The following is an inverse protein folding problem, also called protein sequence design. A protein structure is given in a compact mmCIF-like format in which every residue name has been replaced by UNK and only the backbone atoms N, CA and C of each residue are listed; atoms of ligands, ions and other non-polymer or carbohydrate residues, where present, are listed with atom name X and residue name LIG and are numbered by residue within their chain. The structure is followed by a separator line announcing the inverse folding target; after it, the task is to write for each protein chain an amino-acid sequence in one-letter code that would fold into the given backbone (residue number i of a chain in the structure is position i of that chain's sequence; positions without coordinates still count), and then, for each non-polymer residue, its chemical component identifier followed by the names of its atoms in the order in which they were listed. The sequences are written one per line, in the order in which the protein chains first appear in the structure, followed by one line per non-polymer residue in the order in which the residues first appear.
data_IF_546330115730
#
_entry.id   IF_546330115730
#
_cell.length_a   1.000
_cell.length_b   1.000
_cell.length_c   1.000
_cell.angle_alpha   90.00
_cell.angle_beta   90.00
_cell.angle_gamma   90.00
#
_symmetry.space_group_name_H-M   'P 1'
#
loop_
_entity.id
_entity.type
_entity.pdbx_description
1 polymer ?
#
# COMPACT_ATOMS: atom_id res chain seq x y z
N UNK A 1 33.77 37.14 -6.36
CA UNK A 1 33.72 36.89 -5.71
C UNK A 1 32.54 35.87 -5.06
N UNK A 2 32.60 34.68 -5.55
CA UNK A 2 31.11 34.29 -4.82
C UNK A 2 31.19 33.84 -3.46
N UNK A 3 30.05 34.26 -2.68
CA UNK A 3 29.79 33.65 -0.98
C UNK A 3 28.59 32.30 -1.42
N UNK A 4 29.39 31.24 -0.74
CA UNK A 4 28.62 29.85 -0.87
C UNK A 4 28.15 30.10 0.47
N UNK A 5 26.41 30.33 0.40
CA UNK A 5 26.41 30.25 1.89
C UNK A 5 26.08 29.15 2.20
N UNK A 6 26.71 29.01 3.53
CA UNK A 6 26.65 27.91 4.49
C UNK A 6 25.30 27.97 5.37
N UNK A 7 24.24 27.27 4.95
CA UNK A 7 22.95 27.22 5.43
C UNK A 7 23.52 25.79 6.67
N UNK A 8 22.79 25.47 7.49
CA UNK A 8 22.54 24.59 8.21
C UNK A 8 22.15 23.47 7.19
N UNK A 9 23.02 22.15 7.09
CA UNK A 9 22.76 21.03 6.36
C UNK A 9 21.25 20.14 7.25
N UNK A 10 20.03 20.60 6.64
CA UNK A 10 18.87 20.41 7.35
C UNK A 10 19.12 18.89 7.10
N UNK A 11 18.47 18.54 8.27
CA UNK A 11 18.31 16.83 8.79
C UNK A 11 16.90 16.28 7.49
N UNK A 12 17.82 15.59 6.21
CA UNK A 12 16.80 14.91 5.16
C UNK A 12 16.03 13.92 5.34
N UNK A 13 15.50 13.60 7.23
CA UNK A 13 14.42 13.00 6.82
C UNK A 13 12.87 13.76 7.17
N UNK A 14 13.04 15.10 6.68
CA UNK A 14 11.63 15.58 6.89
C UNK A 14 11.00 15.68 5.75
N UNK A 15 11.36 14.89 4.28
CA UNK A 15 10.57 15.05 3.63
C UNK A 15 9.86 13.70 2.76
N UNK A 16 9.46 12.92 3.52
CA UNK A 16 8.07 12.36 3.78
C UNK A 16 7.50 13.32 3.52
N UNK A 17 6.52 13.60 3.04
CA UNK A 17 5.34 14.01 2.62
C UNK A 17 4.51 13.06 2.58
N UNK A 18 3.90 12.75 3.87
CA UNK A 18 2.74 12.17 4.37
C UNK A 18 1.92 12.27 3.69
N UNK A 19 1.40 11.82 2.52
CA UNK A 19 -0.02 11.25 2.17
C UNK A 19 -0.82 10.86 3.46
N UNK A 20 -1.68 11.62 3.82
CA UNK A 20 -2.74 11.42 4.87
C UNK A 20 -3.71 10.53 4.41
N UNK A 21 -2.86 9.06 4.16
CA UNK A 21 -4.06 8.16 4.66
C UNK A 21 -5.05 8.19 6.02
N UNK A 22 -5.84 7.47 5.69
CA UNK A 22 -6.90 7.36 6.72
C UNK A 22 -6.48 6.37 7.49
N UNK A 23 -5.91 5.28 6.97
CA UNK A 23 -5.33 4.94 8.28
C UNK A 23 -3.51 4.70 8.09
N UNK A 24 -3.11 4.02 9.69
CA UNK A 24 -2.19 3.94 9.88
C UNK A 24 -1.26 3.03 9.04
N UNK A 25 -0.87 3.57 8.02
CA UNK A 25 -0.12 2.62 6.86
C UNK A 25 -1.10 1.72 6.31
N UNK A 26 -1.80 0.70 6.45
CA UNK A 26 -2.80 0.16 6.07
C UNK A 26 -4.22 0.05 6.23
N UNK A 27 -5.28 0.52 5.54
CA UNK A 27 -6.27 0.68 5.35
C UNK A 27 -7.24 -0.72 5.92
N UNK A 28 -8.65 -0.93 5.76
CA UNK A 28 -9.65 -1.57 6.06
C UNK A 28 -10.02 -2.08 4.48
N UNK A 29 -10.51 -3.38 4.22
CA UNK A 29 -11.15 -4.02 3.47
C UNK A 29 -12.30 -3.18 3.23
N UNK A 30 -12.82 -2.48 1.88
CA UNK A 30 -13.43 -1.67 1.27
C UNK A 30 -14.17 -2.09 0.29
N UNK A 31 -15.65 -2.10 -0.20
CA UNK A 31 -16.26 -2.44 -1.44
C UNK A 31 -15.39 -1.90 -2.55
N UNK A 32 -15.19 -2.28 -3.41
CA UNK A 32 -15.04 -1.22 -4.69
C UNK A 32 -15.37 -0.07 -5.16
N UNK A 33 -16.98 -0.26 -4.85
CA UNK A 33 -18.13 0.99 -4.99
C UNK A 33 -17.51 2.18 -4.25
N UNK A 34 -16.55 1.81 -3.00
CA UNK A 34 -16.23 3.59 -2.77
C UNK A 34 -14.73 4.07 -3.43
N UNK A 35 -14.02 3.36 -4.25
CA UNK A 35 -13.31 3.44 -5.02
C UNK A 35 -13.77 4.57 -6.50
N UNK A 36 -14.95 3.52 -6.91
CA UNK A 36 -15.69 4.48 -7.71
C UNK A 36 -16.20 6.08 -7.30
N UNK A 37 -16.64 5.70 -6.17
CA UNK A 37 -16.81 7.24 -5.81
C UNK A 37 -16.14 8.45 -5.32
N UNK A 38 -14.88 7.88 -4.79
CA UNK A 38 -13.93 8.38 -4.54
C UNK A 38 -13.30 9.75 -6.21
N UNK A 39 -13.59 8.30 -7.00
CA UNK A 39 -12.86 8.83 -8.83
C UNK A 39 -14.29 9.13 -9.54
N UNK A 40 -15.70 9.95 -8.95
CA UNK A 40 -16.73 9.92 -9.37
C UNK A 40 -16.49 11.23 -10.65
N UNK A 41 -15.63 11.90 -10.58
CA UNK A 41 -15.56 13.10 -11.13
C UNK A 41 -14.40 12.82 -12.88
N UNK A 42 -14.02 11.31 -12.69
CA UNK A 42 -13.33 11.51 -13.55
C UNK A 42 -14.01 10.27 -14.38
N UNK A 43 -14.48 10.35 -15.83
CA UNK A 43 -14.99 9.17 -16.68
C UNK A 43 -14.04 8.61 -16.80
N UNK A 44 -12.42 8.31 -16.99
CA UNK A 44 -11.09 7.82 -17.25
C UNK A 44 -11.09 6.61 -16.32
N UNK A 45 -10.88 6.94 -15.02
CA UNK A 45 -11.03 6.34 -14.09
C UNK A 45 -12.16 5.28 -13.36
N UNK A 46 -13.35 5.56 -13.73
CA UNK A 46 -14.98 5.48 -13.75
C UNK A 46 -14.65 3.93 -14.72
N UNK A 47 -14.43 4.26 -15.82
CA UNK A 47 -14.30 2.97 -16.55
C UNK A 47 -13.13 1.82 -16.65
N UNK A 48 -11.68 2.22 -16.21
CA UNK A 48 -10.86 1.09 -15.19
C UNK A 48 -11.53 0.28 -14.15
N UNK A 49 -12.17 1.02 -12.84
CA UNK A 49 -12.78 0.57 -12.09
C UNK A 49 -13.84 -0.46 -12.58
N UNK A 50 -14.21 -0.09 -13.93
CA UNK A 50 -15.39 -1.35 -14.03
C UNK A 50 -14.80 -2.26 -14.82
N UNK A 51 -13.76 -2.14 -15.42
CA UNK A 51 -13.05 -3.01 -16.25
C UNK A 51 -12.35 -4.16 -14.68
N UNK A 52 -11.53 -3.52 -14.16
CA UNK A 52 -11.34 -4.43 -12.81
C UNK A 52 -12.45 -5.13 -12.22
N UNK A 53 -13.39 -5.25 -12.20
CA UNK A 53 -15.16 -5.55 -11.57
C UNK A 53 -15.06 -6.65 -12.75
N UNK A 54 -14.82 -6.36 -13.97
CA UNK A 54 -15.21 -7.20 -14.92
C UNK A 54 -14.31 -8.20 -15.54
N UNK A 55 -13.24 -7.98 -15.07
CA UNK A 55 -11.71 -8.72 -15.83
C UNK A 55 -11.21 -9.44 -14.99
N UNK A 56 -11.22 -8.90 -14.08
CA UNK A 56 -10.50 -9.37 -12.51
C UNK A 56 -11.25 -9.82 -11.64
N UNK A 57 -12.29 -9.60 -11.53
CA UNK A 57 -13.51 -10.14 -10.46
C UNK A 57 -12.80 -9.56 -8.98
N UNK A 58 -12.74 -8.10 -9.46
CA UNK A 58 -12.64 -7.62 -8.25
C UNK A 58 -13.43 -6.81 -7.51
N UNK A 59 -14.08 -7.34 -6.43
CA UNK A 59 -15.25 -6.92 -5.56
C UNK A 59 -14.42 -6.27 -4.80
N UNK A 60 -13.50 -6.02 -4.02
CA UNK A 60 -13.63 -5.31 -2.43
C UNK A 60 -11.76 -4.89 -3.21
N UNK A 61 -11.19 -3.78 -2.66
CA UNK A 61 -9.83 -2.98 -2.44
C UNK A 61 -9.53 -2.36 -0.95
N UNK A 62 -7.90 -2.25 -1.05
CA UNK A 62 -7.52 -1.85 0.57
C UNK A 62 -6.40 -0.58 0.14
N UNK A 63 -6.95 0.21 0.67
CA UNK A 63 -5.50 1.54 0.58
C UNK A 63 -3.90 1.41 1.46
N UNK A 64 -3.41 1.34 1.04
CA UNK A 64 -1.85 1.39 1.58
C UNK A 64 -1.73 3.11 1.78
N UNK A 65 -0.74 2.92 2.99
CA UNK A 65 -0.22 4.68 2.82
C UNK A 65 1.43 4.94 1.94
N UNK A 66 0.93 5.87 1.14
CA UNK A 66 2.04 6.31 0.07
C UNK A 66 3.16 6.97 0.49
N UNK A 67 4.18 6.18 1.34
CA UNK A 67 5.05 6.22 1.76
C UNK A 67 6.51 5.98 1.60
N UNK A 68 6.64 5.16 -0.48
CA UNK A 68 7.41 4.47 -0.73
C UNK A 68 7.26 3.57 -0.91
N UNK A 69 7.03 2.63 0.38
CA UNK A 69 6.42 1.37 0.81
C UNK A 69 5.32 0.49 0.52
N UNK A 70 4.76 1.43 -0.35
CA UNK A 70 3.48 1.05 -0.52
C UNK A 70 2.98 -0.18 -1.20
N UNK A 71 3.95 -0.62 -2.01
CA UNK A 71 4.46 -2.02 -2.65
C UNK A 71 4.89 -2.80 -2.15
N UNK A 72 5.25 -2.86 -1.02
CA UNK A 72 5.70 -3.79 -0.45
C UNK A 72 4.83 -3.94 0.97
N UNK A 73 4.01 -2.95 1.37
CA UNK A 73 3.03 -2.92 2.17
C UNK A 73 2.15 -3.78 1.67
N UNK A 74 1.46 -3.53 0.24
CA UNK A 74 0.55 -3.85 -0.48
C UNK A 74 0.68 -5.75 -0.32
N UNK A 75 2.27 -6.22 -1.34
CA UNK A 75 2.37 -7.36 -1.54
C UNK A 75 2.12 -8.12 -0.27
N UNK A 76 3.32 -7.92 0.58
CA UNK A 76 3.41 -8.63 1.88
C UNK A 76 1.90 -9.23 2.78
N UNK A 77 0.76 -8.00 2.79
CA UNK A 77 -0.24 -8.08 3.50
C UNK A 77 -0.81 -9.05 2.33
N UNK A 78 -1.75 -9.09 1.15
CA UNK A 78 -2.08 -9.98 0.75
C UNK A 78 -1.18 -11.67 0.57
N UNK A 79 0.24 -11.44 0.45
CA UNK A 79 0.50 -13.00 1.00
C UNK A 79 0.05 -13.47 1.97
N UNK A 80 0.63 -12.66 3.54
CA UNK A 80 0.04 -13.06 4.67
C UNK A 80 -1.76 -13.66 4.40
N UNK A 81 -2.87 -12.90 3.94
CA UNK A 81 -3.91 -12.75 3.66
C UNK A 81 -4.30 -14.44 3.30
N UNK A 82 -3.49 -14.39 2.16
CA UNK A 82 -3.92 -15.42 0.98
C UNK A 82 -3.53 -16.67 2.16
N UNK A 83 -2.05 -16.43 2.71
CA UNK A 83 -1.39 -18.26 3.50
C UNK A 83 -2.42 -18.05 4.52
N UNK A 84 -3.05 -17.27 5.35
CA UNK A 84 -4.14 -18.02 6.21
C UNK A 84 -5.09 -18.34 5.39
N UNK A 85 -6.08 -17.99 5.09
CA UNK A 85 -7.62 -18.05 3.58
C UNK A 85 -7.12 -19.80 3.48
N UNK A 86 -6.01 -19.95 2.71
CA UNK A 86 -5.71 -21.23 1.97
C UNK A 86 -5.77 -22.49 3.54
N UNK A 87 -5.86 -21.91 4.78
CA UNK A 87 -5.31 -22.85 5.88
C UNK A 87 -4.34 -23.59 6.19
N UNK A 88 -3.13 -22.71 5.38
CA UNK A 88 -1.79 -23.70 5.28
C UNK A 88 -0.61 -22.85 6.81
N UNK A 89 -1.30 -23.23 7.88
CA UNK A 89 -0.22 -22.74 9.35
C UNK A 89 0.87 -22.95 9.25
N UNK A 90 1.16 -23.98 8.07
CA UNK A 90 2.44 -24.63 8.15
C UNK A 90 3.84 -23.81 7.22
N UNK A 91 2.61 -23.49 6.62
CA UNK A 91 3.53 -22.53 5.37
C UNK A 91 3.50 -21.14 5.41
N UNK A 92 2.37 -20.52 6.44
CA UNK A 92 2.36 -19.59 7.30
C UNK A 92 3.76 -19.33 8.43
N UNK A 93 3.58 -20.48 9.16
CA UNK A 93 5.02 -20.39 10.05
C UNK A 93 6.22 -20.22 9.19
N UNK A 94 6.85 -21.34 8.07
CA UNK A 94 8.18 -21.49 7.86
C UNK A 94 8.06 -19.92 7.11
N UNK A 95 7.24 -19.21 6.60
CA UNK A 95 7.21 -17.67 5.87
C UNK A 95 7.63 -16.63 7.10
N UNK A 96 6.96 -16.52 8.24
CA UNK A 96 7.61 -16.44 9.15
C UNK A 96 8.69 -16.25 9.83
N UNK A 97 9.04 -17.58 10.04
CA UNK A 97 10.27 -18.06 10.35
C UNK A 97 11.58 -17.31 9.79
N UNK A 98 11.50 -17.62 8.36
CA UNK A 98 12.14 -16.86 7.17
C UNK A 98 12.46 -15.65 7.07
N UNK A 99 11.57 -14.98 7.09
CA UNK A 99 11.15 -13.54 7.39
C UNK A 99 12.05 -12.86 8.49
N UNK A 100 11.74 -13.46 9.91
CA UNK A 100 12.20 -12.97 11.31
C UNK A 100 13.92 -13.16 10.95
N UNK A 101 14.34 -14.73 10.32
CA UNK A 101 15.88 -14.57 10.48
C UNK A 101 16.66 -13.48 9.27
N UNK A 102 15.98 -12.95 8.42
CA UNK A 102 16.35 -12.70 7.30
C UNK A 102 16.50 -10.73 7.57
N UNK A 103 15.32 -10.41 9.05
CA UNK A 103 15.25 -9.03 9.85
C UNK A 103 16.08 -8.63 10.70
N UNK A 104 17.18 -9.83 11.07
CA UNK A 104 18.61 -9.72 11.97
C UNK A 104 19.74 -9.16 10.89
#
# INVERSE_FOLDING_TARGET
MSTLYNGPIGNDNDDQQVLPSKSNGLGFIEPLATLAEEFSHSQGHQRKIRLMAEKVDATHWRRVRGDGNCFYRALGTTLIERMLLDGDIDKFHEFIHHALALAR
#
